data_IF_424867322340
#
_entry.id   IF_424867322340
#
_cell.length_a   1.000
_cell.length_b   1.000
_cell.length_c   1.000
_cell.angle_alpha   90.00
_cell.angle_beta   90.00
_cell.angle_gamma   90.00
#
_symmetry.space_group_name_H-M   'P 1'
#
loop_
_entity.id
_entity.type
_entity.pdbx_description
1 polymer ?
#
# COMPACT_ATOMS: atom_id res chain seq x y z
N UNK A 1 32.67 -1.54 0.03
CA UNK A 1 31.01 -1.69 0.21
C UNK A 1 30.30 -0.42 -0.69
N UNK A 2 30.05 -0.98 -1.56
CA UNK A 2 28.93 0.35 -2.86
C UNK A 2 27.40 0.72 -2.16
N UNK A 3 28.29 2.11 -1.29
CA UNK A 3 27.08 2.93 -0.62
C UNK A 3 26.20 3.36 -2.01
N UNK A 4 26.16 3.21 -2.92
CA UNK A 4 25.55 3.55 -3.77
C UNK A 4 23.96 2.60 -4.09
N UNK A 5 24.39 1.40 -3.58
CA UNK A 5 23.34 0.38 -3.85
C UNK A 5 22.66 0.54 -2.27
N UNK A 6 23.08 0.99 -1.14
CA UNK A 6 22.26 1.12 0.11
C UNK A 6 21.25 2.49 -0.37
N UNK A 7 22.39 3.55 -0.54
CA UNK A 7 21.00 4.98 -0.99
C UNK A 7 19.80 4.73 -1.80
N UNK A 8 20.08 4.12 -3.06
CA UNK A 8 18.98 3.30 -3.86
C UNK A 8 17.88 2.42 -3.73
N UNK A 9 18.54 1.26 -2.29
CA UNK A 9 17.51 0.80 -1.78
C UNK A 9 16.48 1.49 -0.77
N UNK A 10 17.12 2.59 0.27
CA UNK A 10 16.43 3.73 0.98
C UNK A 10 15.53 4.19 -0.03
N UNK A 11 16.27 4.93 -1.07
CA UNK A 11 14.90 5.79 -2.16
C UNK A 11 14.17 5.47 -2.52
N UNK A 12 13.96 3.77 -3.18
CA UNK A 12 12.73 2.76 -3.31
C UNK A 12 12.04 2.73 -1.91
N UNK A 13 12.53 2.36 -0.97
CA UNK A 13 11.73 2.12 0.30
C UNK A 13 11.13 3.42 0.62
N UNK A 14 11.39 4.80 0.78
CA UNK A 14 10.61 5.71 0.73
C UNK A 14 9.53 6.19 -0.25
N UNK A 15 9.64 6.00 -1.00
CA UNK A 15 9.00 5.88 -2.38
C UNK A 15 7.73 5.30 -2.32
N UNK A 16 7.94 4.07 -2.20
CA UNK A 16 7.19 2.95 -2.09
C UNK A 16 6.16 3.22 -0.55
N UNK A 17 6.69 3.30 -0.01
CA UNK A 17 6.13 3.59 1.34
C UNK A 17 5.16 4.80 1.43
N UNK A 18 5.37 5.85 0.74
CA UNK A 18 4.67 7.19 0.33
C UNK A 18 3.77 6.75 -1.04
N UNK A 19 3.76 6.08 -1.56
CA UNK A 19 2.77 5.33 -2.48
C UNK A 19 1.56 4.83 -1.18
N UNK A 20 2.29 3.80 -0.55
CA UNK A 20 1.06 2.95 0.21
C UNK A 20 -0.18 3.89 1.31
N UNK A 21 0.78 5.55 1.56
CA UNK A 21 0.57 6.27 3.05
C UNK A 21 -1.03 6.50 1.65
N UNK A 22 -0.63 7.48 0.98
CA UNK A 22 -1.37 7.81 -0.28
C UNK A 22 -2.69 7.09 -0.41
N UNK A 23 -2.22 5.53 -1.16
CA UNK A 23 -3.51 4.85 -1.60
C UNK A 23 -4.56 4.63 0.09
N UNK A 24 -3.72 4.65 0.70
CA UNK A 24 -4.75 4.48 2.26
C UNK A 24 -5.55 5.45 2.61
N UNK A 25 -5.20 6.76 2.47
CA UNK A 25 -5.89 7.97 2.57
C UNK A 25 -6.71 8.17 1.47
N UNK A 26 -6.08 7.62 0.30
CA UNK A 26 -7.41 7.56 -0.88
C UNK A 26 -8.69 6.54 -0.67
N UNK A 27 -8.33 5.45 -0.40
CA UNK A 27 -8.89 4.09 0.55
C UNK A 27 -10.02 4.67 1.26
N UNK A 28 -9.42 5.69 3.02
CA UNK A 28 -10.60 6.14 3.58
C UNK A 28 -11.50 7.23 3.01
N UNK A 29 -10.82 8.20 2.11
CA UNK A 29 -11.70 9.09 1.23
C UNK A 29 -12.82 8.73 0.92
N UNK A 30 -12.51 7.36 -0.15
CA UNK A 30 -13.67 6.73 -0.79
C UNK A 30 -14.45 5.96 0.07
N UNK A 31 -14.64 5.47 1.11
CA UNK A 31 -15.13 5.02 2.39
C UNK A 31 -15.86 6.12 2.63
N UNK A 32 -15.40 7.67 3.10
CA UNK A 32 -15.81 8.38 3.72
C UNK A 32 -16.82 9.17 2.40
N UNK A 33 -16.41 9.22 1.87
CA UNK A 33 -17.62 9.74 0.74
C UNK A 33 -18.99 9.01 0.03
N UNK A 34 -18.62 7.43 0.22
CA UNK A 34 -19.73 6.22 -0.46
C UNK A 34 -20.21 6.04 1.60
N UNK A 35 -20.17 6.89 2.47
CA UNK A 35 -20.62 6.46 3.67
C UNK A 35 -20.86 8.17 4.54
N UNK A 36 -22.52 8.44 3.76
CA UNK A 36 -22.70 9.95 4.19
C UNK A 36 -23.28 9.43 5.38
N UNK A 37 -22.89 8.58 6.25
CA UNK A 37 -24.30 8.52 7.59
C UNK A 37 -22.85 8.81 8.48
N UNK A 38 -23.29 9.18 9.66
CA UNK A 38 -22.40 9.61 10.97
C UNK A 38 -21.91 7.84 11.46
N UNK A 39 -20.88 7.75 11.31
CA UNK A 39 -20.60 6.17 11.77
C UNK A 39 -20.42 6.29 13.28
N UNK A 40 -20.20 7.68 14.01
CA UNK A 40 -19.98 7.89 15.48
C UNK A 40 -21.76 7.64 15.85
N UNK A 41 -22.16 7.91 15.68
CA UNK A 41 -24.03 8.32 16.07
C UNK A 41 -24.42 6.54 15.93
N UNK A 42 -24.39 6.35 15.08
CA UNK A 42 -24.90 4.66 14.25
C UNK A 42 -24.48 3.85 15.77
N UNK A 43 -22.75 3.52 15.24
CA UNK A 43 -21.98 2.99 16.43
C UNK A 43 -22.57 3.04 17.62
N UNK A 44 -22.62 4.15 18.47
CA UNK A 44 -22.68 4.47 19.62
C UNK A 44 -24.28 4.69 20.09
N UNK A 45 -25.16 5.31 19.37
CA UNK A 45 -26.30 5.79 19.82
C UNK A 45 -27.33 4.41 19.32
N UNK A 46 -27.14 3.84 18.17
CA UNK A 46 -28.20 2.75 17.32
C UNK A 46 -27.03 1.40 17.35
N UNK A 47 -25.93 1.62 18.24
CA UNK A 47 -25.76 -0.20 18.30
C UNK A 47 -25.77 -0.85 16.78
N UNK A 48 -25.45 -0.39 15.85
CA UNK A 48 -25.35 -0.97 15.07
C UNK A 48 -23.83 -2.04 14.73
N UNK A 49 -23.72 -3.02 14.82
CA UNK A 49 -22.65 -4.20 15.52
C UNK A 49 -22.40 -4.44 13.78
N UNK A 50 -23.43 -4.30 12.96
CA UNK A 50 -23.34 -4.86 11.06
C UNK A 50 -22.66 -3.64 10.73
N UNK A 51 -22.61 -2.44 11.18
CA UNK A 51 -21.45 -1.37 10.60
C UNK A 51 -20.24 -1.79 11.22
N UNK A 52 -20.02 -1.84 12.70
CA UNK A 52 -18.75 -2.05 13.04
C UNK A 52 -17.84 -3.15 12.08
N UNK A 53 -18.51 -4.31 11.67
CA UNK A 53 -18.41 -5.59 10.76
C UNK A 53 -17.78 -4.99 9.36
N UNK A 54 -18.29 -3.83 9.20
CA UNK A 54 -18.11 -3.56 7.40
C UNK A 54 -17.27 -2.80 7.87
N UNK A 55 -16.66 -1.66 8.38
CA UNK A 55 -15.65 -0.97 8.77
C UNK A 55 -14.62 -2.05 9.29
N UNK A 56 -14.45 -2.76 9.81
CA UNK A 56 -13.71 -3.98 10.03
C UNK A 56 -12.99 -4.49 8.41
N UNK A 57 -14.16 -5.12 8.02
CA UNK A 57 -14.11 -6.00 7.12
C UNK A 57 -13.28 -4.78 5.53
N UNK A 58 -13.70 -3.86 6.05
CA UNK A 58 -12.63 -2.59 4.80
C UNK A 58 -11.17 -2.33 5.30
N UNK A 59 -11.07 -2.06 6.51
CA UNK A 59 -10.01 -2.03 6.74
C UNK A 59 -8.68 -3.02 6.43
N UNK A 60 -9.47 -4.24 6.98
CA UNK A 60 -9.04 -5.90 6.36
C UNK A 60 -8.34 -5.93 4.87
N UNK A 61 -9.65 -5.85 4.05
CA UNK A 61 -9.44 -4.73 2.33
C UNK A 61 -8.09 -4.45 2.17
N UNK A 62 -8.15 -2.86 2.46
CA UNK A 62 -6.70 -2.16 2.78
C UNK A 62 -5.63 -2.59 3.03
N UNK A 63 -5.46 -3.64 3.91
CA UNK A 63 -4.30 -3.94 4.86
C UNK A 63 -3.96 -5.05 3.65
N UNK A 64 -4.31 -6.21 3.19
CA UNK A 64 -4.53 -6.81 2.22
C UNK A 64 -3.82 -6.57 0.92
N UNK A 65 -4.49 -5.19 0.22
CA UNK A 65 -4.05 -4.63 -1.30
C UNK A 65 -2.29 -3.97 -0.90
N UNK A 66 -2.40 -3.34 0.66
CA UNK A 66 -0.96 -2.63 0.92
C UNK A 66 0.30 -3.69 1.43
N UNK A 67 -0.22 -4.56 1.53
CA UNK A 67 0.45 -6.10 1.91
C UNK A 67 1.07 -6.79 1.08
N UNK A 68 -0.10 -6.84 -0.60
CA UNK A 68 0.43 -7.26 -1.80
C UNK A 68 1.31 -6.13 -2.94
N UNK A 69 1.00 -5.08 -2.57
CA UNK A 69 2.00 -3.33 -3.26
C UNK A 69 3.46 -3.85 -2.32
N UNK A 70 3.44 -4.32 -0.96
CA UNK A 70 5.05 -4.66 -0.56
C UNK A 70 5.68 -5.60 -0.95
N UNK A 71 5.13 -7.02 -0.82
CA UNK A 71 5.10 -7.85 -1.21
C UNK A 71 5.55 -8.00 -2.48
N UNK A 72 5.04 -7.56 -3.71
CA UNK A 72 5.37 -7.37 -5.03
C UNK A 72 6.79 -6.93 -5.12
N UNK A 73 7.69 -7.93 -5.45
CA UNK A 73 9.47 -7.83 -5.73
C UNK A 73 9.60 -6.41 -7.13
N UNK A 74 10.06 -5.46 -6.15
CA UNK A 74 10.07 -4.08 -6.93
C UNK A 74 11.77 -4.29 -8.05
N UNK A 75 11.97 -5.55 -7.64
CA UNK A 75 13.45 -6.40 -8.62
C UNK A 75 13.56 -6.34 -10.32
N UNK A 76 12.38 -6.22 -10.82
CA UNK A 76 12.66 -5.61 -12.13
C UNK A 76 13.89 -5.13 -12.24
N UNK A 77 13.99 -4.19 -11.55
CA UNK A 77 15.23 -3.70 -12.14
C UNK A 77 16.81 -4.42 -11.56
N UNK A 78 16.30 -5.14 -11.65
CA UNK A 78 17.58 -6.32 -11.12
C UNK A 78 17.61 -7.41 -12.50
N UNK A 79 16.73 -7.74 -12.71
CA UNK A 79 16.42 -8.43 -14.28
C UNK A 79 16.95 -7.71 -15.62
N UNK A 80 17.33 -6.30 -15.58
CA UNK A 80 17.42 -5.31 -16.25
C UNK A 80 19.64 -5.43 -16.17
N UNK A 81 19.73 -5.33 -14.72
CA UNK A 81 21.44 -5.81 -15.20
C UNK A 81 21.86 -6.96 -15.28
N UNK A 82 20.97 -8.14 -15.58
CA UNK A 82 22.02 -8.93 -15.94
C UNK A 82 21.64 -9.25 -17.21
N UNK A 83 20.11 -8.47 -17.79
CA UNK A 83 20.37 -8.82 -19.22
C UNK A 83 21.53 -7.51 -19.98
N UNK A 84 21.97 -6.67 -19.84
CA UNK A 84 23.22 -5.60 -19.66
C UNK A 84 24.64 -6.41 -19.90
N UNK A 85 24.75 -7.72 -18.81
CA UNK A 85 25.41 -8.26 -18.42
C UNK A 85 25.68 -9.16 -19.79
N UNK A 86 24.79 -10.30 -20.12
CA UNK A 86 24.53 -10.92 -21.51
C UNK A 86 24.75 -9.84 -22.81
N UNK A 87 23.87 -8.69 -22.99
CA UNK A 87 24.14 -7.74 -24.13
C UNK A 87 26.19 -7.35 -24.44
N UNK A 88 26.76 -7.13 -23.02
CA UNK A 88 28.15 -6.77 -23.39
C UNK A 88 29.21 -8.15 -23.60
N UNK A 89 28.49 -9.27 -23.64
CA UNK A 89 28.91 -10.79 -23.44
C UNK A 89 29.27 -10.97 -25.36
N UNK A 90 28.41 -10.69 -25.71
CA UNK A 90 27.97 -10.55 -27.60
C UNK A 90 28.61 -9.64 -28.50
#
# INVERSE_FOLDING_TARGET
>A
MDWSVILYGIFDTVVYSLIGIVLMGLGFLIISFFTPFSIKKEIEDDQNISLGIIIGAVILGISIIVASVISSPSSAGAMKSSQMKYEQQK
#
